data_IF_043586916798
#
_entry.id   IF_043586916798
#
_cell.length_a   1.000
_cell.length_b   1.000
_cell.length_c   1.000
_cell.angle_alpha   90.00
_cell.angle_beta   90.00
_cell.angle_gamma   90.00
#
_symmetry.space_group_name_H-M   'P 1'
#
loop_
_entity.id
_entity.type
_entity.pdbx_description
1 polymer ?
#
# COMPACT_ATOMS: atom_id res chain seq x y z
N UNK A 1 8.41 15.72 -27.93
CA UNK A 1 7.21 15.68 -28.49
C UNK A 1 6.80 15.93 -26.53
N UNK A 2 5.86 16.78 -26.45
CA UNK A 2 5.40 17.06 -24.89
C UNK A 2 4.51 16.35 -24.86
N UNK A 3 4.42 15.30 -24.09
CA UNK A 3 3.48 14.46 -24.01
C UNK A 3 2.48 14.58 -22.66
N UNK A 4 1.30 14.17 -22.13
CA UNK A 4 1.05 14.73 -21.38
C UNK A 4 0.15 13.13 -21.05
N UNK A 5 0.24 12.49 -19.51
CA UNK A 5 0.05 11.43 -18.94
C UNK A 5 -1.51 11.44 -18.67
N UNK A 6 -1.86 10.36 -19.49
CA UNK A 6 -3.57 9.93 -19.51
C UNK A 6 -3.79 8.87 -19.09
N UNK A 7 -5.24 8.65 -18.43
CA UNK A 7 -5.73 7.21 -18.17
C UNK A 7 -7.08 7.39 -18.86
N UNK A 8 -7.20 5.44 -19.48
CA UNK A 8 -8.15 5.86 -20.31
C UNK A 8 -8.99 4.39 -19.70
N UNK A 9 -10.60 4.12 -19.75
CA UNK A 9 -10.84 2.94 -20.04
C UNK A 9 -11.00 1.72 -21.52
N UNK A 10 -11.64 0.63 -20.87
CA UNK A 10 -11.63 -0.17 -22.59
C UNK A 10 -12.70 0.96 -23.55
N UNK A 11 -13.19 1.55 -23.14
CA UNK A 11 -13.98 2.36 -24.13
C UNK A 11 -13.44 3.64 -24.82
N UNK A 12 -12.07 3.85 -24.30
CA UNK A 12 -11.18 4.86 -24.60
C UNK A 12 -11.82 6.31 -24.06
N UNK A 13 -12.66 6.09 -22.73
CA UNK A 13 -13.17 7.37 -21.85
C UNK A 13 -12.05 7.50 -20.71
N UNK A 14 -11.88 8.78 -20.71
CA UNK A 14 -10.70 9.60 -19.77
C UNK A 14 -11.04 9.18 -18.25
N UNK A 15 -10.11 8.89 -17.53
CA UNK A 15 -10.43 8.59 -16.56
C UNK A 15 -9.87 9.53 -15.21
N UNK A 16 -8.96 9.79 -15.66
CA UNK A 16 -7.59 10.87 -15.01
C UNK A 16 -7.11 11.39 -15.90
N UNK A 17 -6.31 12.69 -16.03
CA UNK A 17 -5.28 13.28 -16.40
C UNK A 17 -4.39 13.82 -15.61
N UNK A 18 -3.56 13.09 -14.60
CA UNK A 18 -2.27 13.31 -13.66
C UNK A 18 -1.75 14.82 -13.97
N UNK A 19 -1.48 15.12 -13.33
CA UNK A 19 -1.44 15.58 -11.78
C UNK A 19 -2.61 16.61 -11.60
N UNK A 20 -3.35 16.95 -13.00
CA UNK A 20 -4.38 17.77 -12.78
C UNK A 20 -5.94 17.85 -12.17
N UNK A 21 -6.52 16.73 -12.91
CA UNK A 21 -7.90 16.36 -12.32
C UNK A 21 -8.33 14.89 -12.68
N UNK A 22 -8.87 14.58 -11.94
CA UNK A 22 -9.94 13.41 -12.55
C UNK A 22 -11.23 13.58 -13.15
N UNK A 23 -11.39 12.88 -14.20
CA UNK A 23 -12.83 12.73 -14.91
C UNK A 23 -14.00 13.21 -13.90
N UNK A 24 -14.80 13.45 -15.05
CA UNK A 24 -16.40 13.71 -14.00
C UNK A 24 -17.14 12.03 -14.10
N UNK A 25 -16.22 11.47 -15.12
CA UNK A 25 -17.33 9.80 -15.15
C UNK A 25 -17.10 8.81 -14.31
N UNK A 26 -15.49 9.13 -13.55
CA UNK A 26 -14.85 8.06 -12.90
C UNK A 26 -15.23 9.04 -11.29
N UNK A 27 -15.85 9.50 -11.50
CA UNK A 27 -16.56 11.02 -9.59
C UNK A 27 -16.71 9.59 -9.22
N UNK A 28 -16.35 9.60 -7.64
CA UNK A 28 -17.08 8.72 -6.82
C UNK A 28 -18.13 10.03 -6.19
N UNK A 29 -19.39 9.33 -5.07
CA UNK A 29 -20.45 9.90 -4.52
C UNK A 29 -20.33 8.76 -3.53
N UNK A 30 -21.21 9.44 -2.33
CA UNK A 30 -21.80 8.54 -1.17
C UNK A 30 -22.15 7.12 -1.94
N UNK A 31 -22.69 7.08 -2.70
CA UNK A 31 -23.07 5.53 -3.15
C UNK A 31 -22.61 4.57 -4.13
N UNK A 32 -20.80 5.27 -4.27
CA UNK A 32 -20.29 4.20 -4.66
C UNK A 32 -19.76 3.23 -4.05
N UNK A 33 -19.77 1.95 -4.50
CA UNK A 33 -20.01 0.82 -4.08
C UNK A 33 -18.13 0.31 -3.90
N UNK A 34 -17.72 0.00 -5.66
CA UNK A 34 -16.81 -0.30 -5.61
C UNK A 34 -15.47 0.86 -6.10
N UNK A 35 -14.67 0.69 -5.56
CA UNK A 35 -13.32 1.77 -5.82
C UNK A 35 -12.00 1.03 -6.45
N UNK A 36 -11.35 1.72 -7.77
CA UNK A 36 -10.62 1.46 -8.14
C UNK A 36 -9.74 2.84 -7.70
N UNK A 37 -8.56 2.06 -7.51
CA UNK A 37 -7.43 3.31 -7.09
C UNK A 37 -6.23 3.19 -7.81
N UNK A 38 -5.55 4.57 -8.65
CA UNK A 38 -4.49 4.30 -8.92
C UNK A 38 -3.70 5.03 -8.17
N UNK A 39 -2.37 5.37 -9.02
CA UNK A 39 -1.27 6.25 -8.42
C UNK A 39 0.08 6.27 -9.45
N UNK A 40 0.10 7.84 -9.86
CA UNK A 40 1.06 7.87 -10.53
C UNK A 40 2.20 8.84 -10.09
N UNK A 41 3.29 8.04 -10.04
CA UNK A 41 4.40 8.73 -10.03
C UNK A 41 5.69 8.17 -10.64
N UNK A 42 6.82 9.78 -10.29
CA UNK A 42 7.73 9.22 -11.06
C UNK A 42 8.75 8.17 -10.07
N UNK A 43 8.16 7.83 -8.99
CA UNK A 43 9.12 6.79 -8.04
C UNK A 43 8.23 6.25 -7.49
N UNK A 44 8.42 4.71 -8.18
CA UNK A 44 7.39 3.55 -7.95
C UNK A 44 7.56 3.09 -6.61
N UNK A 45 8.53 3.53 -5.91
CA UNK A 45 8.85 2.86 -4.56
C UNK A 45 7.90 3.61 -3.79
N UNK A 46 7.74 5.47 -3.82
CA UNK A 46 6.70 5.95 -3.53
C UNK A 46 5.09 5.73 -3.59
N UNK A 47 4.94 5.61 -5.24
CA UNK A 47 3.19 5.49 -5.16
C UNK A 47 3.26 4.04 -4.69
N UNK A 48 3.78 3.07 -4.40
CA UNK A 48 3.34 1.87 -3.66
C UNK A 48 3.25 1.77 -2.20
N UNK A 49 4.36 3.22 -1.35
CA UNK A 49 3.36 3.06 0.12
C UNK A 49 2.63 3.42 0.04
N UNK A 50 2.66 4.66 -0.78
CA UNK A 50 1.17 5.51 -0.77
C UNK A 50 -0.39 4.81 -1.08
N UNK A 51 -0.29 3.62 -1.99
CA UNK A 51 -1.50 3.02 -2.47
C UNK A 51 -1.55 1.63 -1.15
N UNK A 52 -0.53 1.18 -0.78
CA UNK A 52 -0.57 0.58 -0.26
C UNK A 52 -1.48 0.82 1.39
N UNK A 53 -0.72 2.07 1.58
CA UNK A 53 -1.32 3.17 2.96
C UNK A 53 -2.90 3.69 2.48
N UNK A 54 -3.24 3.84 1.74
CA UNK A 54 -4.63 4.30 1.12
C UNK A 54 -5.54 2.70 1.19
N UNK A 55 -5.43 1.81 0.41
CA UNK A 55 -6.03 0.54 0.73
C UNK A 55 -6.00 0.11 1.86
N UNK A 56 -4.90 -0.04 2.62
CA UNK A 56 -5.39 -0.80 4.22
C UNK A 56 -5.46 -0.06 5.28
N UNK A 57 -5.36 1.58 5.27
CA UNK A 57 -6.28 2.15 5.83
C UNK A 57 -8.20 2.11 6.40
N UNK A 58 -8.16 1.72 4.40
CA UNK A 58 -9.91 1.76 3.99
C UNK A 58 -10.86 0.45 3.97
N UNK A 59 -9.80 -0.86 3.52
CA UNK A 59 -10.14 -1.81 3.68
C UNK A 59 -11.01 -2.49 4.99
N UNK A 60 -10.61 -2.22 5.91
CA UNK A 60 -11.84 -2.42 7.17
C UNK A 60 -12.98 -1.68 6.54
N UNK A 61 -13.35 -1.11 5.98
CA UNK A 61 -14.65 -0.54 5.39
C UNK A 61 -15.51 -1.19 4.52
N UNK A 62 -14.98 -2.25 3.81
CA UNK A 62 -15.06 -2.94 3.01
C UNK A 62 -16.23 -4.15 3.33
N UNK A 63 -17.33 -4.02 2.46
CA UNK A 63 -18.36 -5.15 2.79
C UNK A 63 -18.27 -6.76 3.92
N UNK A 64 -16.57 -7.35 2.95
CA UNK A 64 -15.98 -7.74 3.29
C UNK A 64 -14.34 -7.04 3.95
N UNK A 65 -14.24 -7.09 5.58
CA UNK A 65 -13.61 -6.46 5.94
C UNK A 65 -11.54 -7.00 5.70
N UNK A 66 -11.04 -6.17 5.45
CA UNK A 66 -9.65 -6.34 4.91
C UNK A 66 -9.43 -7.46 3.86
N UNK A 67 -10.88 -6.71 3.02
CA UNK A 67 -10.46 -7.45 1.56
C UNK A 67 -10.04 -6.26 0.76
N UNK A 68 -8.80 -6.52 -0.13
CA UNK A 68 -8.56 -5.79 -1.27
C UNK A 68 -8.64 -6.44 -2.49
N UNK A 69 -9.21 -5.92 -3.63
CA UNK A 69 -8.96 -7.28 -4.97
C UNK A 69 -7.46 -6.56 -5.73
N UNK A 70 -6.67 -7.52 -5.94
CA UNK A 70 -5.34 -7.03 -6.78
C UNK A 70 -5.60 -7.02 -8.32
N UNK A 71 -4.86 -6.02 -8.70
CA UNK A 71 -4.65 -5.66 -10.01
C UNK A 71 -3.33 -5.92 -10.57
N UNK A 72 -3.45 -6.66 -11.74
CA UNK A 72 -2.35 -6.83 -12.84
C UNK A 72 -1.89 -5.53 -13.46
N UNK A 73 -0.64 -4.85 -13.49
CA UNK A 73 -0.17 -3.82 -13.89
C UNK A 73 1.22 -4.29 -15.02
N UNK A 74 0.65 -4.21 -16.72
CA UNK A 74 1.52 -4.74 -17.33
C UNK A 74 2.25 -2.93 -17.67
N UNK A 75 3.70 -3.11 -17.16
CA UNK A 75 4.90 -2.56 -17.78
C UNK A 75 5.28 -1.73 -19.17
N UNK A 76 5.63 -0.91 -19.58
CA UNK A 76 6.19 -0.64 -20.68
C UNK A 76 6.99 -2.12 -21.39
N UNK A 77 7.89 -2.66 -20.58
CA UNK A 77 8.73 -3.75 -20.94
C UNK A 77 8.13 -5.03 -20.91
N UNK A 78 7.09 -5.08 -21.33
CA UNK A 78 6.08 -6.31 -21.04
C UNK A 78 5.96 -6.94 -19.77
N UNK A 79 6.71 -6.25 -17.92
CA UNK A 79 6.56 -7.15 -17.20
C UNK A 79 5.41 -6.96 -16.48
N UNK A 80 4.51 -7.85 -16.63
CA UNK A 80 3.60 -7.64 -15.55
C UNK A 80 3.60 -7.75 -13.78
N UNK A 81 3.10 -6.90 -13.03
CA UNK A 81 3.10 -6.71 -12.16
C UNK A 81 1.90 -7.00 -11.02
N UNK A 82 1.49 -7.50 -10.12
CA UNK A 82 0.00 -7.97 -9.64
C UNK A 82 0.53 -6.47 -8.01
N UNK A 83 -0.61 -5.47 -8.05
CA UNK A 83 -1.10 -4.58 -6.71
C UNK A 83 -1.67 -4.58 -6.17
N UNK A 84 -2.24 -4.21 -4.93
CA UNK A 84 -0.76 -4.02 -4.65
C UNK A 84 0.42 -5.27 -3.81
N UNK A 85 1.26 -4.81 -3.69
CA UNK A 85 2.44 -6.13 -3.09
C UNK A 85 2.26 -5.52 -1.10
N UNK A 86 1.58 -6.16 -0.81
CA UNK A 86 1.53 -6.48 0.58
C UNK A 86 2.40 -7.46 1.68
N UNK A 87 3.12 -7.62 1.13
CA UNK A 87 4.18 -8.77 1.59
C UNK A 87 5.34 -8.11 3.13
N UNK A 88 4.87 -8.73 4.20
CA UNK A 88 5.52 -8.21 5.11
C UNK A 88 6.99 -8.53 5.38
N UNK A 89 7.72 -7.81 5.39
CA UNK A 89 9.24 -7.61 5.81
C UNK A 89 10.14 -8.05 7.30
N UNK A 90 10.62 -9.05 7.74
CA UNK A 90 10.89 -10.08 8.27
C UNK A 90 12.37 -9.36 8.44
N UNK A 91 12.52 -9.01 9.68
CA UNK A 91 14.09 -8.68 10.83
C UNK A 91 14.28 -10.24 11.95
N UNK A 92 15.48 -9.86 11.92
CA UNK A 92 16.04 -10.85 13.00
C UNK A 92 16.50 -9.65 14.20
N UNK A 93 16.46 -9.71 15.12
CA UNK A 93 17.07 -8.69 16.18
C UNK A 93 17.33 -8.81 17.31
N UNK A 94 18.29 -8.88 18.17
CA UNK A 94 19.10 -9.34 19.58
C UNK A 94 18.79 -8.31 20.63
N UNK A 95 18.02 -9.04 21.32
CA UNK A 95 17.77 -7.82 22.85
C UNK A 95 18.28 -7.50 23.77
N UNK A 96 19.36 -7.72 23.33
CA UNK A 96 20.72 -7.68 24.07
C UNK A 96 21.13 -6.20 23.72
N UNK A 97 21.26 -6.35 22.06
CA UNK A 97 21.45 -4.82 21.30
C UNK A 97 20.42 -3.99 21.71
N UNK A 98 18.76 -4.22 21.39
CA UNK A 98 18.11 -4.03 21.88
C UNK A 98 18.00 -2.69 23.39
N UNK A 99 18.39 -3.74 24.12
CA UNK A 99 18.66 -2.97 25.95
C UNK A 99 19.63 -2.32 25.90
N UNK A 100 20.74 -2.26 25.22
CA UNK A 100 21.83 -1.55 25.12
C UNK A 100 21.29 -0.26 24.60
N UNK A 101 20.74 -0.16 23.46
CA UNK A 101 20.58 1.04 22.22
C UNK A 101 19.67 1.74 23.06
N UNK A 102 18.29 1.47 24.07
CA UNK A 102 17.37 2.08 24.09
C UNK A 102 17.96 2.48 26.39
N UNK A 103 18.96 1.58 26.40
CA UNK A 103 18.96 1.66 28.42
C UNK A 103 18.44 1.41 28.82
N UNK A 104 17.31 -0.11 28.33
CA UNK A 104 16.98 -0.60 29.37
C UNK A 104 17.08 -2.55 29.45
N UNK A 105 16.62 -2.92 30.69
CA UNK A 105 16.42 -4.09 30.92
C UNK A 105 15.37 -5.08 30.84
N UNK A 106 14.93 -5.91 29.56
CA UNK A 106 14.06 -6.85 29.58
C UNK A 106 14.13 -7.58 28.59
N UNK A 107 13.52 -8.66 29.31
CA UNK A 107 13.67 -10.12 28.51
C UNK A 107 12.89 -10.37 26.91
N UNK A 108 13.53 -10.95 26.28
CA UNK A 108 12.51 -11.81 25.07
C UNK A 108 11.96 -11.71 24.79
N UNK A 109 10.50 -12.47 25.69
CA UNK A 109 9.34 -12.20 25.85
C UNK A 109 8.46 -10.87 25.96
N UNK A 110 9.12 -10.15 26.97
CA UNK A 110 8.13 -8.65 27.33
C UNK A 110 9.15 -8.13 25.64
N UNK A 111 9.78 -7.82 24.89
CA UNK A 111 10.61 -7.21 23.89
C UNK A 111 9.57 -7.83 22.68
N UNK A 112 9.11 -8.85 22.75
CA UNK A 112 8.30 -9.13 21.85
C UNK A 112 6.17 -8.99 21.66
N UNK A 113 6.27 -8.90 23.25
CA UNK A 113 4.95 -8.56 23.32
C UNK A 113 4.83 -6.84 23.53
N UNK A 114 6.19 -6.39 23.32
CA UNK A 114 6.29 -4.64 23.23
C UNK A 114 6.35 -4.10 22.00
N UNK A 115 7.24 -5.09 21.13
CA UNK A 115 7.02 -5.24 19.50
C UNK A 115 5.55 -5.44 18.61
N UNK A 116 4.66 -6.35 19.49
CA UNK A 116 3.29 -6.91 19.15
C UNK A 116 2.74 -5.64 19.28
N UNK A 117 2.74 -5.20 20.49
CA UNK A 117 1.76 -4.01 20.39
C UNK A 117 1.96 -2.42 19.29
N UNK A 118 3.43 -2.71 19.15
CA UNK A 118 3.27 -1.72 17.95
C UNK A 118 3.25 -1.90 16.58
N UNK A 119 2.51 -2.82 16.22
CA UNK A 119 2.02 -3.82 15.27
C UNK A 119 3.32 -4.24 14.18
N UNK A 120 4.14 -4.69 15.17
CA UNK A 120 5.41 -5.47 14.78
C UNK A 120 5.17 -6.91 15.05
N UNK A 121 4.79 -7.60 14.45
CA UNK A 121 4.29 -9.13 14.45
C UNK A 121 5.81 -10.45 14.66
N UNK A 122 6.05 -10.15 15.95
CA UNK A 122 7.21 -10.98 16.80
C UNK A 122 6.92 -12.47 17.52
N UNK A 123 8.20 -13.02 16.89
CA UNK A 123 8.21 -14.52 17.65
C UNK A 123 9.64 -14.53 18.21
N UNK A 124 9.52 -15.00 19.22
CA UNK A 124 10.82 -15.52 19.97
C UNK A 124 11.64 -16.97 19.18
N UNK A 125 12.89 -16.64 19.11
CA UNK A 125 13.61 -18.00 17.88
C UNK A 125 14.47 -18.15 19.27
#
# INVERSE_FOLDING_TARGET
SDVYPVIYDSNNVVLSLPPLINGDHSKMSVKTKNIFIECTAVDAHKANVVLNTMLTMFAQYCSKPFEIEPVEVEQVDGKVIVYPDLSDRSQDVSVQKINQRIGINVNADKTAELLNRMCLRTNVI
#
